data_IF_755056929883
#
_entry.id   IF_755056929883
#
_cell.length_a   1.000
_cell.length_b   1.000
_cell.length_c   1.000
_cell.angle_alpha   90.00
_cell.angle_beta   90.00
_cell.angle_gamma   90.00
#
_symmetry.space_group_name_H-M   'P 1'
#
loop_
_entity.id
_entity.type
_entity.pdbx_description
1 polymer ?
#
# COMPACT_ATOMS: atom_id res chain seq x y z
N UNK A 1 -26.54 8.11 6.54
CA UNK A 1 -27.04 7.14 7.88
C UNK A 1 -26.45 8.04 8.92
N UNK A 2 -26.71 8.09 10.33
CA UNK A 2 -26.50 8.55 11.11
C UNK A 2 -25.52 7.39 12.19
N UNK A 3 -24.31 7.38 12.45
CA UNK A 3 -23.56 6.63 12.76
C UNK A 3 -24.14 7.06 14.31
N UNK A 4 -24.17 6.47 15.33
CA UNK A 4 -24.34 6.68 16.91
C UNK A 4 -23.31 5.58 17.72
N UNK A 5 -22.35 6.23 18.40
CA UNK A 5 -21.02 5.26 19.13
C UNK A 5 -21.72 5.50 20.54
N UNK A 6 -21.98 4.55 21.50
CA UNK A 6 -22.35 4.48 21.97
C UNK A 6 -21.14 4.02 23.34
N UNK A 7 -19.99 4.75 23.29
CA UNK A 7 -18.90 4.21 23.94
C UNK A 7 -18.07 5.57 24.40
N UNK A 8 -17.96 5.66 25.70
CA UNK A 8 -17.61 6.71 26.21
C UNK A 8 -16.30 7.37 26.05
N UNK A 9 -15.55 6.16 25.79
CA UNK A 9 -13.99 6.64 25.66
C UNK A 9 -14.14 6.86 24.30
N UNK A 10 -14.68 6.08 22.98
CA UNK A 10 -14.75 6.73 21.46
C UNK A 10 -15.13 8.01 21.52
N UNK A 11 -16.01 8.49 22.54
CA UNK A 11 -16.44 9.91 22.62
C UNK A 11 -15.13 10.81 23.10
N UNK A 12 -14.67 10.77 23.79
CA UNK A 12 -13.37 11.33 24.75
C UNK A 12 -12.80 11.64 23.45
N UNK A 13 -12.29 10.76 22.86
CA UNK A 13 -11.00 10.48 22.06
C UNK A 13 -11.54 11.49 20.95
N UNK A 14 -12.36 11.28 20.01
CA UNK A 14 -13.49 12.38 19.02
C UNK A 14 -13.02 13.44 19.56
N UNK A 15 -13.94 13.75 20.89
CA UNK A 15 -13.59 14.87 21.55
C UNK A 15 -12.16 15.69 21.22
N UNK A 16 -11.11 14.47 21.97
CA UNK A 16 -9.82 15.28 22.40
C UNK A 16 -9.32 15.26 20.45
N UNK A 17 -9.14 14.52 20.07
CA UNK A 17 -8.83 15.20 18.68
C UNK A 17 -9.63 16.08 17.90
N UNK A 18 -10.99 16.57 17.75
CA UNK A 18 -11.98 17.41 17.27
C UNK A 18 -10.53 18.79 17.90
N UNK A 19 -11.29 18.95 19.23
CA UNK A 19 -10.07 20.19 20.04
C UNK A 19 -8.69 20.12 19.61
N UNK A 20 -7.77 19.57 19.19
CA UNK A 20 -6.88 19.29 18.59
C UNK A 20 -6.64 20.30 17.28
N UNK A 21 -7.04 19.40 16.76
CA UNK A 21 -7.13 19.76 15.29
C UNK A 21 -8.36 20.87 14.61
N UNK A 22 -9.16 21.44 15.73
CA UNK A 22 -10.04 22.75 15.13
C UNK A 22 -10.98 21.99 14.45
N UNK A 23 -11.84 21.01 14.66
CA UNK A 23 -12.39 20.45 13.56
C UNK A 23 -13.83 20.15 14.55
N UNK A 24 -14.85 19.09 13.64
CA UNK A 24 -15.98 18.81 14.51
C UNK A 24 -15.74 17.25 14.70
N UNK A 25 -16.15 16.32 16.16
CA UNK A 25 -15.67 15.28 15.93
C UNK A 25 -16.40 14.38 14.90
N UNK A 26 -17.51 14.49 14.37
CA UNK A 26 -17.83 14.02 12.91
C UNK A 26 -16.79 14.04 11.96
N UNK A 27 -15.98 15.12 11.54
CA UNK A 27 -14.85 14.95 10.73
C UNK A 27 -13.60 14.11 11.51
N UNK A 28 -13.22 14.09 12.61
CA UNK A 28 -12.17 13.91 13.47
C UNK A 28 -12.67 11.81 13.43
N UNK A 29 -13.84 11.98 13.44
CA UNK A 29 -14.33 9.83 13.05
C UNK A 29 -13.80 9.79 11.48
N UNK A 30 -14.62 10.72 10.60
CA UNK A 30 -14.96 10.09 9.19
C UNK A 30 -13.24 10.20 8.56
N UNK A 31 -11.98 11.21 9.56
CA UNK A 31 -10.87 11.24 8.92
C UNK A 31 -10.00 10.06 9.34
N UNK A 32 -10.47 9.42 10.56
CA UNK A 32 -9.69 8.67 11.68
C UNK A 32 -9.73 7.32 10.72
N UNK A 33 -11.40 7.36 9.93
CA UNK A 33 -11.56 6.33 9.42
C UNK A 33 -11.54 6.45 8.07
N UNK A 34 -10.71 7.15 7.26
CA UNK A 34 -10.39 7.11 5.86
C UNK A 34 -9.21 7.00 6.29
N UNK A 35 -8.21 7.29 6.88
CA UNK A 35 -6.65 6.91 7.07
C UNK A 35 -6.75 5.23 7.38
N UNK A 36 -7.83 4.88 8.13
CA UNK A 36 -7.28 3.37 8.59
C UNK A 36 -8.32 2.27 7.61
N UNK A 37 -8.86 3.01 6.65
CA UNK A 37 -9.69 2.57 5.33
C UNK A 37 -8.03 2.53 4.49
N UNK A 38 -7.29 3.76 4.19
CA UNK A 38 -6.76 3.60 3.34
C UNK A 38 -5.22 2.72 3.38
N UNK A 39 -4.81 2.09 4.93
CA UNK A 39 -3.95 1.71 5.54
C UNK A 39 -4.36 0.38 4.72
N UNK A 40 -5.35 0.18 5.52
CA UNK A 40 -6.29 -1.91 5.11
C UNK A 40 -5.94 -1.69 3.17
N UNK A 41 -6.57 -0.58 2.85
CA UNK A 41 -6.23 -1.11 1.40
C UNK A 41 -4.90 -1.37 0.50
N UNK A 42 -4.28 -0.09 1.06
CA UNK A 42 -2.65 -0.48 0.52
C UNK A 42 -2.22 -2.09 1.25
N UNK A 43 -2.59 -2.69 2.06
CA UNK A 43 -1.72 -3.88 2.87
C UNK A 43 -2.72 -4.51 1.58
N UNK A 44 -3.87 -4.88 1.25
CA UNK A 44 -4.52 -5.94 0.40
C UNK A 44 -4.03 -5.61 -0.89
N UNK A 45 -3.47 -4.30 -0.97
CA UNK A 45 -3.08 -4.46 -2.68
C UNK A 45 -1.76 -5.45 -2.60
N UNK A 46 -0.89 -5.41 -1.70
CA UNK A 46 0.49 -5.34 -1.75
C UNK A 46 0.51 -7.21 -1.26
N UNK A 47 -0.43 -7.50 -0.69
CA UNK A 47 -0.62 -8.93 -0.55
C UNK A 47 -1.42 -9.82 -1.71
N UNK A 48 -2.19 -9.03 -2.19
CA UNK A 48 -2.67 -9.17 -3.86
C UNK A 48 -1.60 -9.33 -4.94
N UNK A 49 -0.17 -8.80 -5.16
CA UNK A 49 0.42 -8.69 -5.61
C UNK A 49 1.87 -9.54 -5.40
N UNK A 50 1.91 -10.02 -4.22
CA UNK A 50 2.71 -10.50 -3.92
C UNK A 50 1.98 -12.09 -3.81
N UNK A 51 1.07 -12.28 -3.57
CA UNK A 51 0.10 -13.75 -3.96
C UNK A 51 0.27 -13.98 -5.74
N UNK A 52 -0.23 -13.10 -6.65
CA UNK A 52 0.00 -13.03 -8.25
C UNK A 52 1.82 -13.58 -8.85
N UNK A 53 2.51 -12.86 -7.35
CA UNK A 53 3.66 -13.19 -7.88
C UNK A 53 4.43 -14.56 -7.61
N UNK A 54 3.67 -14.67 -6.69
CA UNK A 54 3.79 -16.30 -6.04
C UNK A 54 3.22 -17.34 -6.89
N UNK A 55 2.05 -17.16 -7.31
CA UNK A 55 1.16 -18.09 -7.84
C UNK A 55 1.33 -18.23 -9.77
N UNK A 56 1.72 -16.92 -10.57
CA UNK A 56 1.38 -17.10 -11.86
C UNK A 56 3.00 -16.24 -12.39
N UNK A 57 3.68 -15.77 -11.56
CA UNK A 57 5.19 -15.24 -12.21
C UNK A 57 6.33 -16.16 -11.74
N UNK A 58 6.42 -16.28 -10.62
CA UNK A 58 7.96 -16.85 -9.96
C UNK A 58 7.85 -18.58 -10.26
N UNK A 59 6.62 -18.99 -10.43
CA UNK A 59 6.86 -20.48 -10.74
C UNK A 59 7.12 -20.55 -12.55
N UNK A 60 7.02 -19.36 -13.51
CA UNK A 60 7.66 -19.48 -14.89
C UNK A 60 9.05 -19.21 -14.97
N UNK A 61 9.52 -18.61 -13.65
CA UNK A 61 11.28 -18.89 -13.85
C UNK A 61 11.94 -19.90 -13.88
N UNK A 62 13.02 -20.33 -15.03
CA UNK A 62 13.57 -21.03 -14.75
C UNK A 62 14.50 -21.32 -13.34
N UNK A 63 14.92 -22.27 -13.08
CA UNK A 63 15.35 -22.66 -12.11
C UNK A 63 16.76 -22.07 -11.64
N UNK A 64 17.36 -22.51 -12.80
CA UNK A 64 18.59 -22.00 -13.49
C UNK A 64 18.66 -20.16 -13.05
N UNK A 65 17.68 -19.20 -13.22
CA UNK A 65 17.68 -18.09 -13.20
C UNK A 65 17.42 -17.20 -11.99
N UNK A 66 16.79 -18.03 -11.04
CA UNK A 66 16.41 -17.76 -9.52
C UNK A 66 17.58 -17.17 -8.69
N UNK A 67 17.40 -16.14 -8.39
CA UNK A 67 17.96 -15.34 -7.40
C UNK A 67 19.69 -14.56 -8.38
N UNK A 68 19.09 -14.84 -9.45
CA UNK A 68 20.23 -13.78 -10.78
C UNK A 68 19.71 -12.91 -10.90
N UNK A 69 20.05 -11.37 -10.24
CA UNK A 69 19.64 -10.31 -11.41
C UNK A 69 20.34 -9.83 -12.74
N UNK A 70 20.03 -9.45 -13.96
CA UNK A 70 20.41 -8.67 -14.75
C UNK A 70 21.53 -8.11 -14.31
N UNK A 71 23.16 -8.06 -14.89
CA UNK A 71 23.76 -7.14 -14.68
C UNK A 71 23.23 -5.73 -15.59
N UNK A 72 24.49 -4.84 -15.42
CA UNK A 72 23.86 -3.56 -16.03
C UNK A 72 23.76 -3.64 -17.41
N UNK A 73 24.93 -4.43 -17.85
CA UNK A 73 25.57 -4.80 -19.16
C UNK A 73 24.24 -5.39 -20.14
N UNK A 74 23.59 -6.53 -19.53
CA UNK A 74 22.48 -6.79 -20.22
C UNK A 74 20.96 -5.78 -19.79
N UNK A 75 20.67 -5.29 -18.77
CA UNK A 75 20.07 -4.28 -18.68
C UNK A 75 19.80 -3.48 -19.93
N UNK A 76 21.29 -2.64 -20.15
CA UNK A 76 21.53 -1.64 -21.09
C UNK A 76 20.62 -1.96 -22.31
N UNK A 77 21.90 -3.33 -22.57
CA UNK A 77 21.33 -4.04 -24.10
C UNK A 77 20.02 -4.51 -24.22
N UNK A 78 19.24 -5.01 -23.42
CA UNK A 78 17.54 -5.23 -22.93
C UNK A 78 17.29 -3.80 -23.42
N UNK A 79 17.26 -2.77 -22.84
CA UNK A 79 16.65 -1.68 -23.22
C UNK A 79 17.18 -0.31 -24.23
N UNK A 80 18.04 -1.14 -25.22
CA UNK A 80 18.43 -0.60 -26.44
C UNK A 80 19.71 0.44 -26.01
N UNK A 81 20.32 0.82 -24.83
CA UNK A 81 20.95 1.76 -24.78
C UNK A 81 22.41 0.92 -24.39
N UNK A 82 22.74 -0.58 -25.10
CA UNK A 82 23.61 -1.36 -25.43
C UNK A 82 24.91 -0.99 -26.19
N UNK A 83 25.81 -1.21 -27.32
CA UNK A 83 27.10 -0.49 -27.16
C UNK A 83 26.31 -0.03 -28.61
N UNK A 84 25.39 -0.52 -28.91
CA UNK A 84 24.85 0.33 -30.25
C UNK A 84 23.97 1.88 -30.33
N UNK A 85 23.57 1.94 -28.78
CA UNK A 85 22.58 2.86 -28.38
C UNK A 85 23.13 4.37 -28.86
N UNK A 86 22.05 4.80 -29.08
CA UNK A 86 22.55 6.27 -29.07
C UNK A 86 22.38 7.43 -28.11
#
# INVERSE_FOLDING_TARGET
>A
MALTIRNKEVERLAEEVARLAGETKTEAVRKALEMRLRELQRKRSFDRVIRFLEEEVWPQIPPELLGKGLSKEEEEEILGYGKEGY
#
